data_IF_394442777214
#
_entry.id   IF_394442777214
#
_cell.length_a   1.000
_cell.length_b   1.000
_cell.length_c   1.000
_cell.angle_alpha   90.00
_cell.angle_beta   90.00
_cell.angle_gamma   90.00
#
_symmetry.space_group_name_H-M   'P 1'
#
loop_
_entity.id
_entity.type
_entity.pdbx_description
1 polymer ?
#
# COMPACT_ATOMS: atom_id res chain seq x y z
N UNK A 1 -8.39 -23.28 12.27
CA UNK A 1 -7.55 -22.67 13.48
C UNK A 1 -8.63 -22.02 14.43
N UNK A 2 -9.74 -22.60 15.57
CA UNK A 2 -10.37 -22.14 16.04
C UNK A 2 -9.40 -21.35 17.19
N UNK A 3 -8.50 -22.22 17.63
CA UNK A 3 -7.72 -21.99 18.87
C UNK A 3 -6.33 -20.82 18.37
N UNK A 4 -6.51 -19.92 17.48
CA UNK A 4 -5.19 -19.58 16.70
C UNK A 4 -5.93 -17.80 17.16
N UNK A 5 -5.56 -16.96 17.58
CA UNK A 5 -6.07 -15.64 17.85
C UNK A 5 -4.51 -14.52 17.31
N UNK A 6 -5.60 -13.93 16.72
CA UNK A 6 -4.98 -12.63 16.33
C UNK A 6 -4.40 -11.32 17.13
N UNK A 7 -3.50 -10.89 17.23
CA UNK A 7 -3.49 -9.46 17.46
C UNK A 7 -2.57 -8.78 16.16
N UNK A 8 -2.99 -7.63 16.45
CA UNK A 8 -3.15 -6.95 15.15
C UNK A 8 -2.66 -5.47 14.99
N UNK A 9 -1.73 -4.78 14.58
CA UNK A 9 -1.46 -3.51 14.67
C UNK A 9 -1.36 -2.94 13.19
N UNK A 10 -1.76 -1.99 12.57
CA UNK A 10 -1.73 -1.31 11.80
C UNK A 10 -1.43 0.11 11.44
N UNK A 11 0.02 -0.05 10.88
CA UNK A 11 0.43 1.28 10.98
C UNK A 11 1.76 1.59 9.61
N UNK A 12 1.73 2.07 8.89
CA UNK A 12 2.73 2.76 7.71
C UNK A 12 3.98 2.30 7.88
N UNK A 13 4.62 2.79 9.63
CA UNK A 13 6.14 2.50 10.11
C UNK A 13 6.42 1.33 9.74
N UNK A 14 7.73 1.43 9.28
CA UNK A 14 8.46 -0.08 9.59
C UNK A 14 8.92 0.33 10.84
N UNK A 15 8.41 -1.36 11.78
CA UNK A 15 8.83 -1.04 13.38
C UNK A 15 9.75 -2.88 13.16
N UNK A 16 10.53 -2.34 14.16
CA UNK A 16 11.46 -3.45 14.47
C UNK A 16 10.38 -4.96 14.95
N UNK A 17 10.86 -6.17 13.86
CA UNK A 17 9.57 -7.20 14.32
C UNK A 17 10.47 -7.60 15.60
N UNK A 18 11.76 -7.47 15.60
CA UNK A 18 12.44 -8.50 17.48
C UNK A 18 11.78 -7.41 18.47
N UNK A 19 12.09 -6.36 18.60
CA UNK A 19 12.38 -5.20 19.44
C UNK A 19 10.88 -4.89 19.98
N UNK A 20 9.97 -5.64 19.16
CA UNK A 20 8.12 -5.47 18.91
C UNK A 20 7.75 -6.90 19.53
N UNK A 21 8.41 -8.01 19.52
CA UNK A 21 7.78 -9.05 19.14
C UNK A 21 6.51 -9.51 18.28
N UNK A 22 6.89 -9.45 16.80
CA UNK A 22 6.30 -9.54 15.72
C UNK A 22 6.74 -10.86 15.06
N UNK A 23 5.43 -11.61 15.17
CA UNK A 23 5.82 -12.77 14.33
C UNK A 23 6.03 -12.54 12.66
N UNK A 24 5.10 -11.93 12.47
CA UNK A 24 4.60 -11.68 10.49
C UNK A 24 4.24 -10.17 10.59
N UNK A 25 4.80 -9.67 9.69
CA UNK A 25 4.51 -8.41 9.26
C UNK A 25 4.00 -8.58 7.71
N UNK A 26 2.98 -7.82 7.08
CA UNK A 26 2.22 -7.84 5.75
C UNK A 26 3.21 -6.22 5.25
N UNK A 27 3.66 -6.53 4.01
CA UNK A 27 4.43 -5.17 3.63
C UNK A 27 3.82 -5.18 2.33
N UNK A 28 3.82 -3.73 1.56
CA UNK A 28 4.40 -3.70 0.40
C UNK A 28 5.59 -3.59 0.27
N UNK A 29 6.15 -3.73 -0.84
CA UNK A 29 7.45 -3.65 -1.47
C UNK A 29 8.44 -4.10 -0.91
N UNK A 30 10.29 -4.17 -1.52
CA UNK A 30 10.99 -5.09 -0.43
C UNK A 30 11.61 -5.30 -0.01
N UNK A 31 11.90 -6.04 0.55
CA UNK A 31 12.53 -6.79 1.89
C UNK A 31 14.30 -5.90 1.21
N UNK A 32 14.89 -4.95 2.41
CA UNK A 32 16.40 -4.88 1.83
C UNK A 32 16.85 -6.11 2.01
N UNK A 33 18.20 -5.83 1.45
CA UNK A 33 18.80 -7.38 0.64
C UNK A 33 20.13 -7.58 2.35
N UNK A 34 20.02 -6.21 2.81
CA UNK A 34 20.71 -6.67 4.59
C UNK A 34 19.99 -6.68 5.67
N UNK A 35 18.40 -7.10 5.40
CA UNK A 35 17.43 -7.27 6.18
C UNK A 35 17.97 -8.82 6.58
N UNK A 36 18.00 -8.73 7.95
CA UNK A 36 17.89 -10.00 8.58
C UNK A 36 16.46 -11.66 8.39
N UNK A 37 15.49 -10.72 7.77
CA UNK A 37 14.70 -10.96 7.68
C UNK A 37 13.95 -12.08 6.66
N UNK A 38 13.05 -12.95 6.39
CA UNK A 38 12.81 -13.92 5.27
C UNK A 38 11.27 -13.21 5.09
N UNK A 39 11.42 -13.02 3.81
CA UNK A 39 10.36 -12.30 2.77
C UNK A 39 9.95 -13.51 1.90
N UNK A 40 8.54 -13.55 2.03
CA UNK A 40 7.94 -14.71 1.04
C UNK A 40 6.83 -13.43 0.32
N UNK A 41 6.58 -13.86 -1.19
CA UNK A 41 5.61 -12.65 -1.96
C UNK A 41 4.89 -13.42 -2.20
N UNK A 42 3.61 -12.54 -1.69
CA UNK A 42 1.79 -12.72 -1.67
C UNK A 42 1.32 -12.73 -3.05
N UNK A 43 1.40 -11.83 -3.21
CA UNK A 43 0.53 -11.41 -4.22
C UNK A 43 0.83 -10.10 -4.96
N UNK A 44 0.82 -9.46 -6.16
CA UNK A 44 1.11 -8.34 -6.99
C UNK A 44 0.18 -7.07 -6.60
N UNK A 45 0.84 -5.81 -6.50
CA UNK A 45 0.01 -5.06 -5.85
C UNK A 45 -0.14 -3.75 -7.14
N UNK A 46 -1.30 -3.67 -7.28
CA UNK A 46 -1.32 -2.45 -8.77
C UNK A 46 -1.78 -1.42 -7.74
N UNK A 47 -1.25 -0.47 -8.32
CA UNK A 47 -1.82 1.02 -8.02
C UNK A 47 -2.28 1.55 -9.31
N UNK A 48 -3.89 1.77 -9.31
CA UNK A 48 -4.46 2.46 -10.14
C UNK A 48 -5.05 3.64 -10.01
N UNK A 49 -4.99 4.53 -11.26
CA UNK A 49 -5.47 6.03 -11.33
C UNK A 49 -6.99 5.78 -10.87
N UNK A 50 -7.79 6.62 -10.41
CA UNK A 50 -9.37 6.75 -10.20
C UNK A 50 -10.04 7.81 -10.07
N UNK A 51 -11.13 7.98 -10.45
CA UNK A 51 -11.70 9.11 -9.72
C UNK A 51 -13.36 8.95 -9.82
N UNK A 52 -14.03 9.29 -9.06
CA UNK A 52 -15.25 9.54 -8.96
C UNK A 52 -15.91 9.75 -10.69
N UNK A 53 -17.49 9.57 -10.66
CA UNK A 53 -17.84 9.08 -12.29
C UNK A 53 -18.17 10.77 -12.01
N UNK A 54 -18.65 11.48 -11.21
CA UNK A 54 -19.08 12.89 -10.48
C UNK A 54 -18.21 13.94 -10.90
N UNK A 55 -17.01 12.99 -10.96
CA UNK A 55 -15.59 14.36 -11.15
C UNK A 55 -15.53 14.39 -12.12
N UNK A 56 -15.68 12.89 -12.86
CA UNK A 56 -15.32 12.82 -14.61
C UNK A 56 -16.35 13.80 -15.22
N UNK A 57 -17.36 13.90 -14.70
CA UNK A 57 -18.60 14.35 -15.65
C UNK A 57 -18.26 15.81 -15.57
N UNK A 58 -17.77 16.75 -14.59
CA UNK A 58 -16.89 17.92 -14.56
C UNK A 58 -15.69 18.35 -15.16
N UNK A 59 -14.76 17.17 -15.10
CA UNK A 59 -13.29 17.33 -15.44
C UNK A 59 -13.48 16.67 -16.52
N UNK A 60 -13.21 16.42 -17.62
CA UNK A 60 -12.79 15.40 -18.94
C UNK A 60 -12.19 14.47 -18.35
N UNK A 61 -11.97 13.01 -18.55
CA UNK A 61 -10.57 12.27 -18.40
C UNK A 61 -9.65 12.66 -18.63
N UNK A 62 -8.10 12.39 -18.17
CA UNK A 62 -7.20 12.68 -18.65
C UNK A 62 -6.91 11.46 -19.72
N UNK A 63 -6.10 11.84 -20.90
CA UNK A 63 -6.04 11.02 -21.77
C UNK A 63 -4.10 10.49 -21.60
N UNK A 64 -3.69 11.58 -20.98
CA UNK A 64 -2.01 11.65 -20.72
C UNK A 64 -1.88 12.31 -19.62
N UNK A 65 -1.03 11.66 -18.67
CA UNK A 65 -0.27 11.98 -17.37
C UNK A 65 0.01 13.12 -16.98
N UNK A 66 0.45 14.37 -18.29
CA UNK A 66 0.48 15.72 -18.27
C UNK A 66 -0.89 16.35 -17.81
N UNK A 67 -1.58 15.82 -18.42
CA UNK A 67 -3.66 16.86 -18.19
C UNK A 67 -3.52 16.82 -16.70
N UNK A 68 -3.13 15.30 -15.80
CA UNK A 68 -3.70 15.60 -14.11
C UNK A 68 -2.98 16.93 -13.75
N UNK A 69 -2.26 17.67 -14.37
CA UNK A 69 -1.43 19.03 -13.96
C UNK A 69 -3.01 20.11 -13.68
N UNK A 70 -3.86 19.74 -14.68
CA UNK A 70 -5.01 20.92 -14.64
C UNK A 70 -6.20 20.00 -13.37
N UNK A 71 -6.18 18.81 -12.91
CA UNK A 71 -6.58 18.40 -12.20
C UNK A 71 -6.65 18.34 -10.60
N UNK A 72 -7.53 17.98 -10.05
CA UNK A 72 -7.79 17.90 -8.26
C UNK A 72 -6.76 16.68 -7.80
N UNK A 73 -5.67 16.38 -7.96
CA UNK A 73 -4.88 15.28 -7.33
C UNK A 73 -4.85 15.16 -6.37
N UNK A 74 -5.59 14.05 -5.41
CA UNK A 74 -5.63 13.63 -4.17
C UNK A 74 -4.36 12.86 -4.06
N UNK A 75 -3.56 13.03 -3.29
CA UNK A 75 -1.85 12.54 -3.29
C UNK A 75 -2.26 12.62 -1.36
N UNK A 76 -1.04 11.51 -0.78
CA UNK A 76 -1.02 10.83 0.13
C UNK A 76 0.19 11.51 0.94
#
# INVERSE_FOLDING_TARGET
FPDVKLDLVLTNQRLDMIDNGFDVAIRLGNLAQSSPLIARPLQDYTLTICAAPDYLARHSAPTRPEDLRAHNCLAF
#
